data_IF_831736072330
#
_entry.id   IF_831736072330
#
_cell.length_a   1.000
_cell.length_b   1.000
_cell.length_c   1.000
_cell.angle_alpha   90.00
_cell.angle_beta   90.00
_cell.angle_gamma   90.00
#
_symmetry.space_group_name_H-M   'P 1'
#
loop_
_entity.id
_entity.type
_entity.pdbx_description
1 polymer ?
#
# COMPACT_ATOMS: atom_id res chain seq x y z
N UNK A 1 2.36 9.36 28.64
CA UNK A 1 2.79 8.14 28.32
C UNK A 1 1.21 8.02 27.70
N UNK A 2 1.22 6.64 26.86
CA UNK A 2 0.36 6.09 25.91
C UNK A 2 -0.78 5.30 26.63
N UNK A 3 -1.94 5.76 26.59
CA UNK A 3 -3.07 5.27 26.77
C UNK A 3 -3.94 4.58 25.74
N UNK A 4 -4.91 3.43 25.56
CA UNK A 4 -5.46 3.25 24.75
C UNK A 4 -7.20 4.17 25.00
N UNK A 5 -7.73 4.10 24.52
CA UNK A 5 -9.02 4.89 24.22
C UNK A 5 -10.14 3.56 24.42
N UNK A 6 -9.64 2.69 23.96
CA UNK A 6 -10.68 1.23 23.95
C UNK A 6 -9.81 0.48 24.67
N UNK A 7 -11.06 -0.78 24.84
CA UNK A 7 -10.14 -2.18 25.32
C UNK A 7 -10.23 -2.77 23.96
N UNK A 8 -9.39 -4.34 24.55
CA UNK A 8 -9.61 -4.85 23.11
C UNK A 8 -11.03 -5.70 22.60
N UNK A 9 -12.13 -5.87 23.45
CA UNK A 9 -13.39 -6.19 22.40
C UNK A 9 -14.04 -4.98 21.98
N UNK A 10 -13.74 -4.38 22.56
CA UNK A 10 -14.33 -2.48 22.14
C UNK A 10 -13.72 -2.57 20.34
N UNK A 11 -12.39 -2.89 20.63
CA UNK A 11 -11.20 -2.09 19.17
C UNK A 11 -11.31 -3.28 18.65
N UNK A 12 -11.89 -4.63 18.95
CA UNK A 12 -12.06 -5.48 17.83
C UNK A 12 -13.46 -5.51 17.23
N UNK A 13 -14.93 -5.06 17.72
CA UNK A 13 -16.45 -4.76 17.39
C UNK A 13 -15.84 -3.15 16.26
N UNK A 14 -15.31 -2.66 16.20
CA UNK A 14 -14.75 -1.29 15.62
C UNK A 14 -13.80 -1.55 14.36
N UNK A 15 -13.36 -2.36 15.07
CA UNK A 15 -12.42 -2.83 13.35
C UNK A 15 -13.49 -3.28 12.10
N UNK A 16 -14.01 -4.68 12.59
CA UNK A 16 -15.26 -4.79 11.70
C UNK A 16 -16.10 -3.75 11.00
N UNK A 17 -16.14 -3.31 11.77
CA UNK A 17 -17.51 -1.80 11.18
C UNK A 17 -16.62 -1.05 10.19
N UNK A 18 -15.70 -0.77 10.80
CA UNK A 18 -14.82 0.31 9.94
C UNK A 18 -14.21 -0.36 8.55
N UNK A 19 -13.65 -1.38 8.46
CA UNK A 19 -13.24 -2.32 7.64
C UNK A 19 -14.29 -2.28 6.23
N UNK A 20 -16.01 -2.65 7.31
CA UNK A 20 -16.50 -2.61 6.23
C UNK A 20 -17.14 -1.84 5.50
N UNK A 21 -17.43 -0.16 6.44
CA UNK A 21 -16.98 0.99 5.82
C UNK A 21 -16.23 1.10 5.11
N UNK A 22 -15.35 1.69 5.13
CA UNK A 22 -14.43 1.68 4.10
C UNK A 22 -14.38 0.97 2.76
N UNK A 23 -14.71 -0.57 2.68
CA UNK A 23 -15.00 -1.02 1.66
C UNK A 23 -16.18 -0.38 1.18
N UNK A 24 -16.90 -0.36 1.63
CA UNK A 24 -18.12 0.61 0.69
C UNK A 24 -17.68 1.51 0.15
N UNK A 25 -17.50 3.08 0.71
CA UNK A 25 -16.86 4.13 0.40
C UNK A 25 -15.91 3.54 -0.89
N UNK A 26 -15.01 3.01 -0.88
CA UNK A 26 -13.67 2.96 -1.56
C UNK A 26 -14.29 2.41 -2.77
N UNK A 27 -15.61 1.24 -2.82
CA UNK A 27 -16.21 0.51 -4.11
C UNK A 27 -16.84 2.02 -4.63
N UNK A 28 -17.71 2.48 -3.99
CA UNK A 28 -18.15 3.93 -4.68
C UNK A 28 -17.60 4.52 -5.26
N UNK A 29 -16.11 4.99 -4.92
CA UNK A 29 -15.24 5.95 -5.07
C UNK A 29 -14.53 5.78 -6.47
N UNK A 30 -14.68 4.14 -6.39
CA UNK A 30 -13.57 4.15 -7.52
C UNK A 30 -14.49 3.03 -8.82
N UNK A 31 -15.34 3.41 -8.11
CA UNK A 31 -15.94 2.15 -9.46
C UNK A 31 -15.87 0.36 -9.07
N UNK A 32 -15.88 0.19 -8.04
CA UNK A 32 -14.33 -1.61 -8.27
C UNK A 32 -15.61 -2.86 -7.05
N UNK A 33 -15.21 -3.68 -7.56
CA UNK A 33 -15.98 -4.96 -7.52
C UNK A 33 -15.20 -5.82 -6.35
N UNK A 34 -15.87 -6.69 -5.29
CA UNK A 34 -14.67 -7.47 -4.90
C UNK A 34 -14.55 -8.65 -5.12
N UNK A 35 -13.59 -9.29 -5.52
CA UNK A 35 -12.86 -10.54 -6.17
C UNK A 35 -12.47 -11.48 -5.04
N UNK A 36 -11.60 -12.28 -5.15
CA UNK A 36 -11.69 -13.46 -4.73
C UNK A 36 -9.78 -13.10 -5.35
N UNK A 37 -8.93 -13.49 -4.17
CA UNK A 37 -7.15 -13.42 -5.03
C UNK A 37 -6.74 -14.80 -4.01
N UNK A 38 -5.49 -14.98 -5.13
CA UNK A 38 -4.55 -16.20 -4.50
C UNK A 38 -3.74 -15.44 -3.07
N UNK A 39 -3.70 -16.75 -2.07
CA UNK A 39 -2.66 -16.58 -1.01
C UNK A 39 -1.10 -16.31 -1.81
N UNK A 40 -1.41 -17.05 -2.97
CA UNK A 40 0.16 -17.83 -3.14
C UNK A 40 0.11 -17.70 -5.01
N UNK A 41 1.59 -17.42 -5.37
CA UNK A 41 1.26 -17.89 -6.77
C UNK A 41 2.07 -18.69 -7.31
N UNK A 42 2.36 -19.24 -8.67
CA UNK A 42 3.50 -20.46 -8.74
C UNK A 42 4.71 -19.35 -9.43
N UNK A 43 5.77 -20.00 -8.49
CA UNK A 43 7.18 -19.08 -8.55
C UNK A 43 7.69 -19.43 -10.53
N UNK A 44 8.41 -17.87 -10.84
CA UNK A 44 8.72 -18.12 -12.14
C UNK A 44 7.59 -17.49 -12.94
N UNK A 45 6.24 -17.24 -12.32
CA UNK A 45 4.94 -16.81 -13.43
C UNK A 45 5.38 -15.45 -13.44
N UNK A 46 5.77 -14.53 -12.65
CA UNK A 46 6.22 -12.98 -12.77
C UNK A 46 5.11 -12.60 -12.24
N UNK A 47 4.35 -13.03 -11.48
CA UNK A 47 2.90 -12.28 -10.54
C UNK A 47 3.59 -11.92 -9.14
N UNK A 48 4.86 -12.94 -8.32
CA UNK A 48 5.26 -12.48 -6.96
C UNK A 48 6.18 -10.73 -7.45
N UNK A 49 5.80 -10.20 -5.76
CA UNK A 49 6.88 -8.81 -5.60
C UNK A 49 8.05 -9.27 -5.08
N UNK A 50 8.87 -8.91 -5.72
CA UNK A 50 10.19 -9.17 -4.64
C UNK A 50 10.53 -7.80 -3.98
N UNK A 51 9.37 -6.98 -3.70
CA UNK A 51 10.01 -5.71 -3.09
C UNK A 51 11.08 -4.85 -3.48
N UNK A 52 12.01 -4.71 -2.55
CA UNK A 52 13.53 -4.28 -2.73
C UNK A 52 14.26 -5.35 -3.74
N UNK A 53 14.02 -6.99 -4.06
CA UNK A 53 14.27 -7.61 -4.97
C UNK A 53 15.68 -8.25 -4.12
N UNK A 54 15.57 -8.02 -2.89
CA UNK A 54 16.13 -8.23 -1.78
C UNK A 54 15.17 -9.78 -0.79
N UNK A 55 14.20 -9.34 -0.66
CA UNK A 55 13.12 -10.47 -0.13
C UNK A 55 13.05 -11.39 -0.35
N UNK A 56 13.17 -12.19 0.17
CA UNK A 56 12.74 -13.66 0.10
C UNK A 56 11.39 -13.91 0.49
N UNK A 57 11.18 -14.55 -0.42
CA UNK A 57 9.29 -15.00 -0.33
C UNK A 57 9.37 -16.30 0.82
N UNK A 58 8.18 -16.70 1.45
CA UNK A 58 7.70 -17.77 1.33
C UNK A 58 7.31 -18.97 0.39
N UNK A 59 7.86 -20.08 0.68
CA UNK A 59 7.75 -21.03 -0.49
C UNK A 59 7.61 -22.71 -0.21
N UNK A 60 5.93 -23.01 -0.76
CA UNK A 60 6.66 -24.52 -0.53
C UNK A 60 6.36 -25.34 -2.02
N UNK A 61 6.36 -26.54 -2.00
CA UNK A 61 5.83 -27.51 -3.08
C UNK A 61 4.64 -27.90 -2.73
N UNK A 62 4.15 -28.12 -4.11
CA UNK A 62 2.80 -28.95 -3.81
C UNK A 62 3.00 -30.72 -4.40
N UNK A 63 2.56 -31.12 -3.34
CA UNK A 63 2.78 -32.85 -3.30
C UNK A 63 2.17 -33.37 -4.72
N UNK A 64 1.26 -32.84 -4.79
CA UNK A 64 0.44 -33.56 -6.17
C UNK A 64 1.30 -32.87 -7.51
N UNK A 65 1.85 -32.35 -8.00
CA UNK A 65 2.48 -31.73 -8.80
C UNK A 65 4.34 -31.35 -9.19
N UNK A 66 4.55 -31.33 -7.70
CA UNK A 66 5.76 -31.28 -7.62
C UNK A 66 5.85 -29.58 -7.59
N UNK A 67 5.26 -28.79 -8.23
CA UNK A 67 5.38 -27.28 -8.41
C UNK A 67 5.57 -26.66 -7.23
N UNK A 68 6.87 -25.63 -7.48
CA UNK A 68 6.78 -24.65 -6.34
C UNK A 68 5.91 -23.20 -6.48
N UNK A 69 5.61 -22.73 -5.18
CA UNK A 69 4.82 -21.69 -5.27
C UNK A 69 4.95 -20.71 -4.39
N UNK A 70 4.73 -19.47 -4.23
CA UNK A 70 5.41 -18.36 -3.17
C UNK A 70 3.82 -17.81 -2.78
N UNK A 71 4.01 -17.81 -1.49
CA UNK A 71 2.90 -16.61 -0.96
C UNK A 71 3.51 -15.42 -1.36
N UNK A 72 2.39 -15.13 -1.70
CA UNK A 72 2.49 -13.31 -1.79
C UNK A 72 3.13 -12.48 -1.32
N UNK A 73 3.90 -10.80 -1.72
CA UNK A 73 4.09 -9.80 -0.93
C UNK A 73 3.48 -8.94 -1.42
N UNK A 74 3.03 -8.79 -2.82
CA UNK A 74 1.74 -7.82 -2.87
C UNK A 74 1.09 -8.64 -4.42
N UNK A 75 -0.18 -8.41 -4.80
CA UNK A 75 -1.02 -8.70 -5.87
C UNK A 75 -1.08 -7.86 -6.61
N UNK A 76 -0.19 -6.61 -6.99
CA UNK A 76 -0.24 -5.53 -8.27
C UNK A 76 -0.01 -6.02 -9.41
N UNK A 77 0.59 -7.07 -9.36
CA UNK A 77 1.07 -7.74 -11.16
C UNK A 77 -0.54 -8.85 -11.05
N UNK A 78 -0.88 -9.46 -10.66
CA UNK A 78 -1.65 -10.38 -10.61
C UNK A 78 -3.07 -9.47 -10.39
N UNK A 79 -3.16 -8.39 -10.04
CA UNK A 79 -4.50 -7.89 -10.40
C UNK A 79 -4.99 -7.22 -11.76
N UNK A 80 -4.08 -6.61 -12.54
CA UNK A 80 -3.69 -6.54 -13.44
C UNK A 80 -4.33 -7.40 -14.59
N UNK A 81 -3.79 -8.51 -14.35
CA UNK A 81 -3.92 -10.00 -15.30
C UNK A 81 -5.42 -10.77 -14.88
N UNK A 82 -6.08 -10.14 -13.55
CA UNK A 82 -7.25 -10.63 -13.18
C UNK A 82 -7.93 -9.98 -14.05
N UNK A 83 -8.15 -8.27 -13.99
CA UNK A 83 -8.99 -7.73 -14.94
C UNK A 83 -8.89 -8.53 -16.25
N UNK A 84 -7.94 -8.61 -17.03
CA UNK A 84 -7.82 -8.96 -18.22
C UNK A 84 -8.90 -10.15 -18.34
N UNK A 85 -8.65 -11.30 -17.41
CA UNK A 85 -9.35 -12.62 -17.11
C UNK A 85 -10.76 -12.77 -17.45
N UNK A 86 -10.98 -11.59 -16.22
CA UNK A 86 -12.36 -11.38 -16.01
C UNK A 86 -13.08 -10.47 -16.89
N UNK A 87 -12.60 -9.64 -17.70
CA UNK A 87 -13.42 -8.94 -18.62
C UNK A 87 -13.60 -7.54 -18.07
N UNK A 88 -13.43 -7.17 -17.21
CA UNK A 88 -13.39 -5.41 -16.59
C UNK A 88 -13.30 -4.47 -17.65
N UNK A 89 -14.52 -3.90 -17.92
CA UNK A 89 -14.46 -2.32 -19.03
C UNK A 89 -13.69 -1.68 -18.36
N UNK A 90 -13.42 0.14 -18.84
CA UNK A 90 -12.62 0.59 -18.54
C UNK A 90 -13.70 1.27 -17.87
N UNK A 91 -12.94 2.32 -17.21
CA UNK A 91 -13.13 2.66 -15.85
C UNK A 91 -14.25 2.24 -15.05
N UNK A 92 -13.71 1.14 -14.86
CA UNK A 92 -14.07 -0.32 -13.93
C UNK A 92 -13.10 -1.36 -13.30
N UNK A 93 -13.52 -1.80 -11.92
CA UNK A 93 -11.79 -2.05 -11.67
C UNK A 93 -12.21 -3.44 -10.44
N UNK A 94 -11.48 -4.15 -9.77
CA UNK A 94 -11.59 -5.23 -8.74
C UNK A 94 -10.71 -4.11 -7.50
N UNK A 95 -11.57 -5.09 -6.26
CA UNK A 95 -10.53 -5.04 -5.35
C UNK A 95 -10.23 -6.11 -4.44
N UNK A 96 -9.47 -6.83 -3.79
CA UNK A 96 -9.60 -8.24 -3.07
C UNK A 96 -8.58 -7.72 -2.06
N UNK A 97 -9.27 -8.03 -0.56
CA UNK A 97 -8.29 -8.65 0.52
C UNK A 97 -7.50 -9.49 0.11
N UNK A 98 -6.14 -8.57 0.79
CA UNK A 98 -4.72 -9.28 0.03
C UNK A 98 -4.20 -9.51 1.60
N UNK A 99 -3.61 -10.89 1.61
CA UNK A 99 -2.96 -11.13 2.94
C UNK A 99 -1.70 -11.75 2.44
N UNK A 100 -0.21 -10.83 3.20
CA UNK A 100 0.68 -11.45 2.28
C UNK A 100 1.91 -11.61 3.46
N UNK A 101 3.03 -12.77 3.54
CA UNK A 101 4.02 -12.68 4.44
C UNK A 101 5.59 -11.87 3.84
N UNK A 102 5.88 -11.27 4.91
CA UNK A 102 7.02 -10.53 4.64
C UNK A 102 8.35 -11.09 5.69
N UNK A 103 8.79 -12.40 5.41
CA UNK A 103 9.40 -13.17 6.27
C UNK A 103 10.68 -11.89 6.20
N UNK A 104 11.24 -11.75 5.97
CA UNK A 104 12.59 -11.02 6.39
C UNK A 104 12.07 -9.30 6.38
N UNK A 105 11.12 -9.28 6.80
CA UNK A 105 10.36 -7.96 7.43
C UNK A 105 10.75 -7.82 9.05
N UNK A 106 11.50 -6.21 9.68
CA UNK A 106 11.87 -5.83 10.44
C UNK A 106 10.72 -5.66 11.32
N UNK A 107 10.02 -6.54 12.50
CA UNK A 107 8.58 -5.89 13.34
C UNK A 107 9.11 -4.69 14.64
N UNK A 108 8.63 -3.79 13.79
CA UNK A 108 8.13 -2.73 14.57
C UNK A 108 6.55 -2.48 15.27
N UNK A 109 6.62 -0.96 15.88
CA UNK A 109 5.34 -0.61 16.12
C UNK A 109 4.03 -0.58 14.91
N UNK A 110 4.93 -0.09 13.66
CA UNK A 110 4.04 -0.15 12.42
C UNK A 110 4.25 -1.36 11.36
N UNK A 111 5.07 -2.28 11.33
CA UNK A 111 5.31 -3.10 10.71
C UNK A 111 5.27 -4.38 11.54
N UNK A 112 4.96 -5.25 10.54
CA UNK A 112 4.65 -6.74 10.69
C UNK A 112 5.08 -7.74 9.71
N UNK A 113 5.49 -9.14 9.85
CA UNK A 113 5.28 -9.71 9.05
C UNK A 113 4.59 -10.31 8.25
N UNK A 114 2.85 -10.31 8.67
CA UNK A 114 1.91 -10.44 8.09
C UNK A 114 1.51 -9.19 7.79
N UNK A 115 0.94 -8.81 6.50
CA UNK A 115 0.56 -7.49 6.17
C UNK A 115 -0.96 -7.89 5.48
N UNK A 116 -2.21 -7.16 5.42
CA UNK A 116 -3.56 -6.85 4.86
C UNK A 116 -3.33 -6.11 4.43
N UNK A 117 -4.29 -5.96 3.08
CA UNK A 117 -4.51 -4.84 2.30
C UNK A 117 -5.94 -5.23 1.74
N UNK A 118 -6.52 -3.71 1.49
CA UNK A 118 -7.40 -3.87 0.33
C UNK A 118 -6.49 -3.09 -0.97
N UNK A 119 -6.44 -4.26 -1.66
CA UNK A 119 -5.37 -4.84 -3.04
C UNK A 119 -6.33 -4.26 -4.21
N UNK A 120 -6.88 -3.52 -4.84
CA UNK A 120 -7.09 -2.44 -5.77
C UNK A 120 -6.80 -2.21 -7.19
N UNK A 121 -7.85 -2.56 -8.27
CA UNK A 121 -6.96 -2.10 -9.93
C UNK A 121 -8.28 -1.77 -10.81
N UNK A 122 -7.22 -0.68 -11.49
CA UNK A 122 -8.80 0.27 -12.33
C UNK A 122 -8.59 0.14 -13.59
N UNK A 123 -9.27 -0.53 -14.46
CA UNK A 123 -8.74 -0.40 -15.73
C UNK A 123 -9.10 0.89 -16.53
N UNK A 124 -7.86 2.07 -17.25
CA UNK A 124 -7.88 3.02 -17.48
C UNK A 124 -7.55 2.93 -19.13
N UNK A 125 -7.65 4.31 -19.38
CA UNK A 125 -7.07 4.98 -21.04
C UNK A 125 -5.39 4.84 -21.29
N UNK A 126 -5.85 5.39 -22.55
CA UNK A 126 -3.89 5.63 -22.63
C UNK A 126 -4.00 7.54 -21.60
N UNK A 127 -5.00 8.12 -22.38
CA UNK A 127 -5.73 9.43 -22.11
C UNK A 127 -5.56 9.66 -20.52
N UNK A 128 -5.86 8.50 -19.68
CA UNK A 128 -5.84 8.78 -18.61
C UNK A 128 -4.09 8.75 -17.66
N UNK A 129 -3.30 8.40 -18.43
CA UNK A 129 -1.51 8.39 -17.98
C UNK A 129 -1.52 9.34 -17.70
N UNK A 130 -2.12 10.59 -16.57
CA UNK A 130 -1.37 11.64 -16.53
C UNK A 130 -1.48 11.54 -14.81
N UNK A 131 -0.86 12.56 -14.27
CA UNK A 131 -0.80 13.49 -13.13
C UNK A 131 -2.02 13.93 -12.29
N UNK A 132 -2.79 14.58 -13.33
CA UNK A 132 -4.25 14.99 -12.93
C UNK A 132 -5.32 13.76 -12.83
N UNK A 133 -5.04 13.01 -13.40
CA UNK A 133 -5.87 11.77 -13.23
C UNK A 133 -5.63 10.82 -12.05
N UNK A 134 -4.18 10.71 -11.36
CA UNK A 134 -3.50 9.98 -10.62
C UNK A 134 -3.96 10.82 -9.06
N UNK A 135 -3.61 12.31 -9.24
CA UNK A 135 -4.28 13.20 -8.37
C UNK A 135 -5.78 12.98 -7.98
N UNK A 136 -6.41 12.88 -8.99
CA UNK A 136 -8.29 12.61 -8.99
C UNK A 136 -8.05 11.43 -8.15
N UNK A 137 -7.60 10.14 -8.47
CA UNK A 137 -8.04 9.21 -8.21
C UNK A 137 -7.35 9.35 -6.31
N UNK A 138 -6.54 9.88 -6.15
CA UNK A 138 -6.02 10.09 -4.47
C UNK A 138 -6.83 10.66 -4.25
N UNK A 139 -7.69 11.66 -4.50
CA UNK A 139 -8.43 12.33 -3.54
C UNK A 139 -10.07 11.82 -3.36
N UNK A 140 -10.22 10.94 -4.07
CA UNK A 140 -11.07 9.84 -3.68
C UNK A 140 -11.38 9.05 -2.86
N UNK A 141 -9.48 8.46 -2.68
CA UNK A 141 -9.43 7.24 -2.12
C UNK A 141 -9.43 7.80 -0.44
N UNK A 142 -8.94 9.53 -1.12
CA UNK A 142 -8.84 10.25 0.50
C UNK A 142 -10.07 10.53 0.76
N UNK A 143 -11.26 10.85 0.53
CA UNK A 143 -12.16 11.04 0.43
C UNK A 143 -13.06 9.95 1.55
N UNK A 144 -12.64 8.66 0.95
CA UNK A 144 -13.63 7.59 1.49
C UNK A 144 -12.57 7.14 2.99
N UNK A 145 -11.38 7.92 2.73
CA UNK A 145 -10.82 7.86 4.51
C UNK A 145 -11.28 8.29 5.35
N UNK A 146 -11.74 9.76 4.42
CA UNK A 146 -12.28 10.52 5.45
C UNK A 146 -13.80 10.39 5.70
N UNK A 147 -14.64 10.10 5.10
CA UNK A 147 -16.18 9.56 5.46
C UNK A 147 -16.45 8.47 6.54
N UNK A 148 -15.06 7.45 6.67
CA UNK A 148 -14.41 6.24 7.27
C UNK A 148 -14.28 7.15 8.95
N UNK A 149 -13.53 8.01 8.33
CA UNK A 149 -12.98 8.25 10.16
C UNK A 149 -14.13 9.17 10.61
N UNK A 150 -15.03 9.55 10.18
CA UNK A 150 -16.46 10.30 10.49
C UNK A 150 -17.35 9.42 10.65
N UNK A 151 -17.12 8.24 10.00
CA UNK A 151 -18.07 7.89 10.47
C UNK A 151 -17.87 6.83 12.13
N UNK A 152 -17.06 6.52 12.28
CA UNK A 152 -16.31 5.80 13.22
C UNK A 152 -16.60 7.37 14.55
N UNK A 153 -15.83 8.46 14.14
CA UNK A 153 -15.70 9.96 15.02
C UNK A 153 -17.38 9.81 15.84
N UNK A 154 -18.48 9.58 14.64
CA UNK A 154 -19.89 9.78 15.20
C UNK A 154 -20.38 8.94 16.25
N UNK A 155 -19.53 7.68 16.48
CA UNK A 155 -20.20 6.37 17.09
C UNK A 155 -19.28 6.60 18.40
N UNK A 156 -17.87 6.97 18.30
CA UNK A 156 -17.19 6.83 18.89
C UNK A 156 -16.69 8.22 19.69
N UNK A 157 -16.99 9.74 20.29
CA UNK A 157 -16.70 10.81 19.91
C UNK A 157 -15.31 11.03 20.29
N UNK A 158 -14.90 9.77 21.14
CA UNK A 158 -13.39 9.94 22.02
C UNK A 158 -12.50 9.68 21.02
N UNK A 159 -12.44 9.19 20.03
CA UNK A 159 -11.99 8.84 18.73
C UNK A 159 -11.87 9.96 17.60
N UNK A 160 -11.59 11.22 17.98
CA UNK A 160 -11.77 12.42 16.94
C UNK A 160 -11.03 12.17 16.02
N UNK A 161 -11.53 12.80 14.81
CA UNK A 161 -10.80 12.34 13.23
C UNK A 161 -10.31 13.86 13.45
N UNK A 162 -8.95 13.78 12.83
CA UNK A 162 -7.74 14.91 13.26
C UNK A 162 -7.29 14.96 11.35
N UNK A 163 -7.83 14.00 10.95
CA UNK A 163 -7.53 14.14 9.43
C UNK A 163 -7.44 15.75 8.89
N UNK A 164 -7.04 16.40 8.24
CA UNK A 164 -7.43 17.35 7.62
C UNK A 164 -8.33 17.40 6.15
N UNK A 165 -9.18 18.20 5.76
CA UNK A 165 -9.92 17.96 4.63
C UNK A 165 -9.16 17.63 3.13
N UNK A 166 -8.24 18.02 3.44
CA UNK A 166 -8.03 18.35 2.17
C UNK A 166 -6.10 17.47 2.30
N UNK A 167 -5.68 17.01 1.03
CA UNK A 167 -5.12 15.91 0.82
C UNK A 167 -3.41 17.34 -0.15
N UNK A 168 -2.59 17.29 0.64
CA UNK A 168 -1.26 18.23 -0.09
C UNK A 168 -1.08 17.21 -0.94
N UNK A 169 -0.43 17.58 -2.29
CA UNK A 169 0.54 16.97 -3.30
C UNK A 169 1.82 17.41 -3.36
N UNK A 170 2.94 16.71 -3.15
CA UNK A 170 4.40 17.18 -3.56
C UNK A 170 5.13 15.98 -4.29
N UNK A 171 5.98 16.69 -4.76
CA UNK A 171 6.67 15.23 -5.92
C UNK A 171 7.90 14.87 -4.75
N UNK A 172 8.98 13.77 -4.60
CA UNK A 172 10.15 13.26 -4.03
C UNK A 172 10.97 14.69 -4.22
N UNK A 173 11.15 14.96 -5.03
CA UNK A 173 12.13 16.37 -5.66
C UNK A 173 11.98 17.32 -5.28
N UNK A 174 10.48 18.02 -5.33
CA UNK A 174 10.39 19.11 -4.28
C UNK A 174 10.56 18.86 -3.17
N UNK A 175 10.12 17.81 -1.97
CA UNK A 175 10.27 17.43 -1.38
C UNK A 175 11.83 17.87 -0.43
N UNK A 176 12.88 17.32 -1.17
CA UNK A 176 14.21 17.53 -1.05
C UNK A 176 14.54 18.73 -1.30
N UNK A 177 14.01 19.37 -2.51
CA UNK A 177 14.40 20.76 -2.23
C UNK A 177 14.01 21.93 -1.25
N UNK A 178 13.01 21.42 -0.48
CA UNK A 178 12.47 21.94 0.59
C UNK A 178 13.21 21.96 1.85
N UNK A 179 13.51 20.59 2.27
CA UNK A 179 14.60 19.84 3.26
C UNK A 179 15.64 18.80 2.41
N UNK A 180 16.53 19.57 2.44
CA UNK A 180 17.71 18.97 1.38
C UNK A 180 18.83 18.86 2.41
N UNK A 181 18.79 18.80 4.02
CA UNK A 181 19.86 18.27 4.51
C UNK A 181 19.01 16.95 5.81
N UNK A 182 17.56 16.54 5.32
CA UNK A 182 17.27 15.72 5.87
C UNK A 182 17.44 14.27 5.38
N UNK A 183 17.02 13.20 5.82
CA UNK A 183 16.65 12.06 5.12
C UNK A 183 15.53 11.51 4.93
N UNK A 184 15.34 11.05 3.71
CA UNK A 184 13.78 10.44 3.04
C UNK A 184 13.12 10.78 4.01
N UNK A 185 13.26 9.53 5.34
CA UNK A 185 11.83 9.44 6.06
C UNK A 185 11.84 10.67 7.23
N UNK A 186 12.42 11.49 7.34
CA UNK A 186 12.90 13.08 8.15
C UNK A 186 12.22 13.87 7.13
N UNK A 187 12.48 13.72 6.18
CA UNK A 187 11.49 14.24 5.29
C UNK A 187 10.23 14.27 5.32
N UNK A 188 9.25 13.00 5.40
CA UNK A 188 8.11 12.29 5.24
C UNK A 188 7.86 12.72 6.55
N UNK A 189 8.25 13.00 8.00
CA UNK A 189 8.04 13.18 8.92
C UNK A 189 7.57 14.42 9.14
N UNK A 190 8.36 15.39 8.66
CA UNK A 190 8.55 16.78 8.53
C UNK A 190 7.04 17.24 7.79
N UNK A 191 7.03 17.09 6.54
CA UNK A 191 5.70 17.34 6.10
C UNK A 191 4.53 17.05 6.33
N UNK A 192 4.07 15.95 6.73
CA UNK A 192 3.43 14.91 7.38
C UNK A 192 2.78 15.56 8.54
N UNK A 193 3.39 16.20 9.51
CA UNK A 193 3.27 17.13 10.66
C UNK A 193 3.36 18.88 9.85
N UNK A 194 3.59 18.98 9.16
CA UNK A 194 3.15 20.25 8.53
C UNK A 194 1.85 20.33 8.17
N UNK A 195 1.58 19.14 6.92
CA UNK A 195 -0.07 19.28 6.25
C UNK A 195 -1.15 18.30 7.16
N UNK A 196 -0.56 17.64 7.77
CA UNK A 196 -1.39 16.38 8.42
C UNK A 196 -1.85 15.42 7.24
N UNK A 197 -1.69 15.10 5.98
CA UNK A 197 -1.96 14.22 4.91
C UNK A 197 -1.10 15.22 3.72
N UNK A 198 -0.40 14.14 2.97
CA UNK A 198 0.55 14.54 1.80
C UNK A 198 -0.15 12.95 0.84
N UNK A 199 0.27 13.66 -0.08
CA UNK A 199 0.20 12.69 -0.79
C UNK A 199 1.80 12.86 -1.78
N UNK A 200 2.89 11.60 -1.68
CA UNK A 200 4.05 12.08 -2.12
C UNK A 200 4.36 11.60 -3.72
N UNK A 201 4.43 12.00 -4.62
CA UNK A 201 4.78 11.80 -5.65
C UNK A 201 6.06 11.34 -6.42
N UNK A 202 6.27 10.57 -7.40
CA UNK A 202 7.17 10.11 -8.16
C UNK A 202 8.28 9.52 -7.94
N UNK A 203 8.00 8.46 -6.93
CA UNK A 203 8.82 7.66 -5.91
C UNK A 203 9.67 6.36 -6.85
N UNK A 204 10.81 6.10 -7.01
CA UNK A 204 11.67 5.05 -7.58
C UNK A 204 12.62 5.23 -7.87
N UNK A 205 12.86 6.70 -9.06
CA UNK A 205 13.47 7.21 -9.82
C UNK A 205 14.68 8.13 -9.01
N UNK A 206 15.67 8.28 -9.23
CA UNK A 206 17.20 9.24 -8.91
C UNK A 206 16.84 10.74 -8.58
N UNK A 207 16.90 11.30 -7.57
CA UNK A 207 16.75 12.64 -7.06
C UNK A 207 18.07 13.70 -7.76
N UNK A 208 18.00 14.82 -7.82
CA UNK A 208 18.96 15.44 -8.17
C UNK A 208 20.23 15.41 -7.91
N UNK A 209 20.20 15.06 -6.14
CA UNK A 209 21.31 14.49 -5.17
C UNK A 209 22.01 13.31 -5.86
N UNK A 210 21.31 12.27 -6.70
CA UNK A 210 21.95 11.12 -7.25
C UNK A 210 21.17 10.14 -6.20
N UNK A 211 20.56 10.32 -4.85
CA UNK A 211 19.75 9.00 -3.99
C UNK A 211 18.67 8.72 -4.75
N UNK A 212 17.92 7.97 -4.31
CA UNK A 212 16.66 7.83 -4.59
C UNK A 212 15.85 7.86 -3.43
N UNK A 213 14.73 8.30 -3.34
CA UNK A 213 13.60 8.54 -2.21
C UNK A 213 13.48 7.48 -1.01
N UNK A 214 13.02 6.49 -2.01
CA UNK A 214 12.71 5.08 -1.81
C UNK A 214 12.90 3.88 -3.13
N UNK A 215 13.03 3.10 -2.57
CA UNK A 215 12.95 1.68 -3.00
C UNK A 215 11.46 1.51 -4.15
N UNK A 216 11.49 1.37 -5.03
CA UNK A 216 10.68 1.06 -5.98
C UNK A 216 10.67 -0.49 -6.77
N UNK A 217 10.11 -1.41 -6.61
CA UNK A 217 10.25 -2.11 -8.09
C UNK A 217 9.81 -2.00 -9.71
N UNK A 218 10.77 -2.01 -10.51
CA UNK A 218 10.84 -1.38 -11.82
C UNK A 218 9.65 -1.88 -12.86
N UNK A 219 8.72 -2.85 -12.38
CA UNK A 219 7.58 -3.62 -12.71
C UNK A 219 6.19 -3.38 -12.47
N UNK A 220 5.85 -3.13 -11.92
CA UNK A 220 4.42 -2.65 -11.99
C UNK A 220 3.87 -1.15 -11.99
N UNK A 221 4.34 -0.33 -11.38
CA UNK A 221 4.24 1.52 -10.81
C UNK A 221 5.43 2.23 -11.93
N UNK A 222 4.13 2.83 -13.28
CA UNK A 222 5.41 3.89 -13.58
C UNK A 222 5.87 4.84 -12.25
N UNK A 223 6.77 5.20 -12.13
CA UNK A 223 7.75 6.02 -11.19
C UNK A 223 7.42 7.69 -11.69
N UNK A 224 6.70 7.80 -12.64
CA UNK A 224 6.58 9.37 -12.90
C UNK A 224 4.87 9.65 -12.36
N UNK A 225 4.15 8.14 -12.51
CA UNK A 225 2.96 8.47 -12.26
C UNK A 225 2.61 7.66 -10.94
N UNK A 226 3.36 7.44 -10.00
CA UNK A 226 3.10 6.64 -8.80
C UNK A 226 3.02 7.57 -7.34
N UNK A 227 2.66 7.44 -6.00
CA UNK A 227 3.03 8.21 -4.97
C UNK A 227 2.28 7.20 -3.43
N UNK A 228 2.93 8.01 -2.54
CA UNK A 228 2.76 7.84 -1.17
C UNK A 228 1.57 8.23 -0.60
N UNK A 229 0.27 7.73 0.12
CA UNK A 229 -0.41 8.05 0.99
C UNK A 229 0.11 8.28 2.56
N UNK A 230 0.62 9.52 2.56
CA UNK A 230 0.99 9.41 3.75
C UNK A 230 0.12 10.67 5.11
N UNK A 231 -0.08 10.33 6.08
CA UNK A 231 -1.39 10.78 6.95
C UNK A 231 -0.11 11.26 8.78
N UNK A 232 -0.23 12.29 8.83
CA UNK A 232 0.70 12.67 10.23
C UNK A 232 -0.36 11.98 11.58
N UNK A 233 0.45 10.69 12.22
CA UNK A 233 0.22 10.00 12.97
C UNK A 233 0.25 10.56 14.26
N UNK A 234 -0.99 11.02 15.41
CA UNK A 234 -0.60 12.15 16.32
C UNK A 234 0.18 11.33 17.41
N UNK A 235 -0.29 9.67 17.42
CA UNK A 235 -0.07 9.05 18.56
C UNK A 235 1.32 8.68 18.55
N UNK A 236 2.04 8.65 17.27
CA UNK A 236 3.36 8.01 17.04
C UNK A 236 4.33 9.06 17.06
N UNK A 237 3.88 10.75 16.92
CA UNK A 237 4.31 11.98 15.96
C UNK A 237 5.33 11.52 15.03
N UNK A 238 4.80 11.08 13.87
CA UNK A 238 5.17 10.75 12.74
C UNK A 238 4.61 10.42 11.90
N UNK A 239 5.12 10.42 10.15
CA UNK A 239 4.02 10.15 8.84
C UNK A 239 3.83 8.63 9.53
N UNK A 240 2.97 8.20 9.08
CA UNK A 240 1.80 6.90 8.19
C UNK A 240 2.09 6.84 7.24
N UNK A 241 2.28 6.08 6.48
CA UNK A 241 1.72 5.42 5.61
C UNK A 241 0.67 4.69 5.63
N UNK A 242 -0.08 5.10 4.70
CA UNK A 242 -1.62 4.20 4.72
C UNK A 242 -1.87 3.54 3.55
N UNK A 243 -1.13 3.83 1.85
CA UNK A 243 -1.30 3.44 0.62
C UNK A 243 -0.54 3.79 -0.32
N UNK A 244 0.25 2.82 -0.99
CA UNK A 244 1.21 2.64 -1.74
C UNK A 244 0.21 2.46 -3.43
N UNK A 245 0.50 3.59 -4.40
CA UNK A 245 -0.49 3.69 -5.58
C UNK A 245 -0.12 4.23 -6.86
N UNK A 246 -0.23 3.57 -7.71
CA UNK A 246 0.21 4.21 -8.90
C UNK A 246 -0.49 4.09 -10.68
N UNK A 247 -0.29 4.47 -11.23
CA UNK A 247 -0.93 4.38 -13.22
C UNK A 247 0.71 3.25 -13.17
N UNK A 248 -0.27 2.09 -13.38
CA UNK A 248 1.12 1.09 -13.65
C UNK A 248 1.92 1.33 -15.29
N UNK A 249 3.02 0.59 -15.31
CA UNK A 249 3.67 0.91 -16.20
C UNK A 249 3.21 0.10 -17.66
N UNK A 250 3.16 1.20 -18.71
CA UNK A 250 3.07 0.12 -20.18
C UNK A 250 4.06 -0.42 -20.26
N UNK A 251 4.25 -1.09 -22.05
CA UNK A 251 5.68 -1.33 -22.38
C UNK A 251 6.96 -0.43 -22.06
N UNK A 252 6.80 0.09 -23.07
CA UNK A 252 7.47 1.23 -22.94
C UNK A 252 8.32 1.77 -21.80
N UNK A 253 7.59 2.03 -20.71
CA UNK A 253 8.16 2.50 -18.97
C UNK A 253 8.69 1.56 -19.07
N UNK A 254 7.98 -0.07 -18.67
CA UNK A 254 8.78 -1.25 -18.01
C UNK A 254 9.79 -1.37 -19.01
N UNK A 255 9.84 -1.39 -19.90
CA UNK A 255 11.46 -1.66 -20.89
C UNK A 255 12.40 -0.79 -20.01
N UNK A 256 12.03 0.35 -19.73
CA UNK A 256 12.76 1.30 -19.25
C UNK A 256 13.56 1.67 -18.10
N UNK A 257 12.06 0.92 -17.44
CA UNK A 257 12.23 1.21 -15.90
C UNK A 257 13.51 -0.32 -15.10
N UNK A 258 13.19 -1.51 -16.25
CA UNK A 258 13.71 -2.50 -15.77
C UNK A 258 15.51 -2.63 -16.74
N UNK A 259 15.62 -1.50 -17.41
CA UNK A 259 16.74 -1.28 -18.03
C UNK A 259 17.91 -0.84 -17.34
N UNK A 260 17.19 0.54 -16.50
CA UNK A 260 17.40 1.57 -15.22
C UNK A 260 18.28 0.35 -13.68
N UNK A 261 17.30 -0.61 -13.57
CA UNK A 261 17.51 -1.27 -12.73
C UNK A 261 18.50 -2.83 -12.95
N UNK A 262 18.90 -3.11 -14.37
CA UNK A 262 19.66 -3.94 -14.47
C UNK A 262 18.81 -5.84 -14.84
N UNK A 263 17.26 -5.38 -14.57
CA UNK A 263 16.60 -6.68 -14.57
C UNK A 263 15.52 -6.75 -15.75
N UNK A 264 16.41 -6.61 -17.06
CA UNK A 264 15.87 -7.37 -18.27
C UNK A 264 15.45 -8.63 -18.42
N UNK A 265 15.96 -9.35 -17.75
CA UNK A 265 15.96 -10.67 -17.46
C UNK A 265 14.50 -10.98 -17.58
N UNK A 266 13.76 -9.90 -16.32
CA UNK A 266 12.16 -9.93 -16.34
C UNK A 266 10.90 -10.21 -17.53
N UNK A 267 11.54 -9.67 -18.77
CA UNK A 267 10.65 -9.76 -19.50
C UNK A 267 10.65 -10.86 -20.11
N UNK A 268 11.57 -12.22 -19.67
CA UNK A 268 11.23 -14.04 -20.26
C UNK A 268 10.30 -14.29 -19.47
N UNK A 269 9.89 -13.47 -18.33
CA UNK A 269 8.55 -14.11 -16.79
C UNK A 269 7.09 -14.10 -18.03
N UNK A 270 6.22 -15.21 -17.76
CA UNK A 270 4.77 -14.87 -18.12
C UNK A 270 4.09 -13.80 -17.84
N UNK A 271 4.21 -13.11 -17.10
CA UNK A 271 3.40 -11.83 -16.74
C UNK A 271 3.70 -10.56 -17.57
N UNK A 272 5.17 -10.87 -17.51
CA UNK A 272 6.28 -9.15 -18.45
C UNK A 272 5.81 -9.65 -20.23
N UNK A 273 5.92 -10.98 -20.37
CA UNK A 273 5.20 -11.27 -21.54
C UNK A 273 3.90 -11.07 -21.98
N UNK A 274 2.97 -10.64 -21.47
CA UNK A 274 1.95 -10.72 -22.01
C UNK A 274 1.77 -8.99 -21.78
N UNK A 275 2.24 -8.15 -21.17
CA UNK A 275 2.65 -7.21 -20.97
C UNK A 275 3.28 -6.22 -22.18
N UNK A 276 4.18 -6.81 -22.58
CA UNK A 276 5.09 -6.31 -23.51
C UNK A 276 4.62 -6.60 -25.14
N UNK A 277 3.34 -7.96 -24.68
CA UNK A 277 2.38 -8.47 -25.92
C UNK A 277 1.15 -7.65 -26.12
N UNK A 278 0.93 -6.55 -25.34
CA UNK A 278 -0.30 -5.80 -25.39
C UNK A 278 -1.59 -6.68 -25.01
N UNK A 279 -1.17 -7.57 -24.31
CA UNK A 279 -2.53 -8.39 -23.92
C UNK A 279 -3.21 -8.44 -22.65
N UNK A 280 -2.41 -7.05 -21.80
CA UNK A 280 -2.59 -6.57 -20.57
C UNK A 280 -3.38 -5.01 -20.66
N UNK A 281 -4.68 -4.68 -20.09
CA UNK A 281 -5.04 -3.50 -20.12
C UNK A 281 -3.78 -2.13 -19.39
N UNK A 282 -4.33 -1.05 -19.76
CA UNK A 282 -3.71 0.02 -19.22
C UNK A 282 -4.36 0.14 -17.75
N UNK A 283 -3.64 0.21 -16.37
CA UNK A 283 -4.32 0.41 -15.07
C UNK A 283 -3.44 1.31 -14.17
N UNK A 284 -4.57 1.23 -13.14
CA UNK A 284 -4.07 2.12 -12.38
C UNK A 284 -4.36 1.37 -10.93
N UNK A 285 -3.61 1.55 -10.20
CA UNK A 285 -3.77 0.60 -8.44
C UNK A 285 -2.82 0.90 -7.52
N UNK A 286 -3.86 -0.16 -6.39
CA UNK A 286 -2.66 0.58 -5.11
C UNK A 286 -2.97 -0.80 -4.10
N UNK A 287 -2.39 -0.50 -2.75
CA UNK A 287 -2.71 -1.17 -1.88
C UNK A 287 -2.68 -0.33 -0.72
N UNK A 288 -4.31 -0.51 -0.17
CA UNK A 288 -4.65 0.43 1.05
C UNK A 288 -4.18 -0.47 2.53
N UNK A 289 -3.27 -0.45 3.28
CA UNK A 289 -3.21 -0.79 4.87
C UNK A 289 -4.58 -0.71 5.40
N UNK A 290 -5.10 -2.40 5.55
CA UNK A 290 -6.31 -2.46 6.24
C UNK A 290 -6.05 -2.30 7.73
N UNK A 291 -4.88 -2.46 8.88
CA UNK A 291 -4.18 -2.29 9.75
C UNK A 291 -3.72 -1.48 10.37
N UNK A 292 -2.70 -0.70 9.02
CA UNK A 292 -2.48 0.38 9.37
C UNK A 292 -3.63 1.85 9.24
N UNK A 293 -4.50 1.65 8.41
CA UNK A 293 -6.09 2.77 8.06
C UNK A 293 -6.63 2.35 9.71
N UNK A 294 -7.09 1.18 10.34
CA UNK A 294 -7.43 0.63 11.73
C UNK A 294 -6.76 1.42 13.35
N UNK A 295 -5.19 1.13 12.85
CA UNK A 295 -4.41 1.69 13.42
C UNK A 295 -4.47 3.59 13.66
N UNK A 296 -4.57 4.16 12.30
CA UNK A 296 -4.84 5.52 12.43
C UNK A 296 -5.99 6.38 13.09
N UNK A 297 -6.90 5.58 12.49
CA UNK A 297 -8.55 5.82 13.13
C UNK A 297 -9.02 5.46 14.54
N UNK A 298 -8.70 4.32 14.96
CA UNK A 298 -8.58 3.88 16.22
C UNK A 298 -7.65 4.48 17.27
N UNK A 299 -6.31 5.72 16.42
CA UNK A 299 -5.55 6.41 17.20
C UNK A 299 -4.40 5.10 18.24
N UNK A 300 -4.31 4.22 17.69
CA UNK A 300 -3.08 2.92 18.40
C UNK A 300 -1.82 3.56 18.10
N UNK A 301 -1.19 3.18 19.41
CA UNK A 301 0.52 3.42 19.27
C UNK A 301 1.06 2.13 18.68
N UNK A 302 0.60 0.86 18.35
CA UNK A 302 1.11 0.01 17.89
C UNK A 302 0.19 -0.53 17.06
N UNK A 303 0.61 -1.64 15.78
CA UNK A 303 -0.16 -2.14 14.33
C UNK A 303 -0.90 -3.64 15.39
N UNK A 304 0.17 -3.92 16.36
CA UNK A 304 -0.33 -5.07 17.25
C UNK A 304 -1.92 -5.18 17.84
N UNK A 305 -1.89 -3.89 18.26
CA UNK A 305 -3.23 -3.36 19.13
C UNK A 305 -4.53 -3.87 18.06
N UNK A 306 -4.24 -4.05 16.59
CA UNK A 306 -5.39 -4.32 15.33
C UNK A 306 -5.00 -5.50 14.72
N UNK A 307 -3.96 -5.88 14.71
CA UNK A 307 -3.18 -6.96 13.56
C UNK A 307 -2.94 -7.97 14.63
N UNK A 308 -3.37 -9.01 14.79
CA UNK A 308 -2.81 -10.95 15.42
C UNK A 308 -1.87 -10.77 14.38
N UNK A 309 -0.75 -11.34 15.15
CA UNK A 309 0.30 -11.46 14.70
C UNK A 309 1.37 -12.16 15.30
N UNK A 310 2.86 -12.36 14.78
CA UNK A 310 3.71 -13.28 15.79
C UNK A 310 5.00 -11.97 15.99
N UNK A 311 5.11 -11.58 17.10
CA UNK A 311 6.31 -10.83 17.69
C UNK A 311 7.18 -11.15 18.08
N UNK A 312 8.45 -10.81 18.17
CA UNK A 312 9.69 -11.10 18.69
C UNK A 312 9.63 -10.57 20.06
N UNK A 313 10.38 -11.37 20.74
CA UNK A 313 10.28 -11.05 22.75
C UNK A 313 10.50 -9.74 22.59
N UNK A 314 11.61 -9.37 22.42
CA UNK A 314 11.50 -7.96 22.39
C UNK A 314 10.91 -6.84 22.27
N UNK A 315 9.79 -7.02 21.30
CA UNK A 315 8.77 -6.21 20.98
C UNK A 315 7.52 -5.81 22.42
N UNK A 316 7.81 -7.55 22.46
CA UNK A 316 6.44 -8.01 23.26
C UNK A 316 6.97 -7.17 24.77
N UNK A 317 7.85 -7.49 25.21
CA UNK A 317 8.69 -6.87 26.12
C UNK A 317 8.27 -5.45 25.95
N UNK A 318 8.58 -4.25 25.20
CA UNK A 318 8.54 -3.19 24.80
C UNK A 318 7.36 -2.89 25.41
N UNK A 319 6.33 -3.55 24.46
CA UNK A 319 4.98 -3.50 24.59
C UNK A 319 4.43 -3.31 26.01
N UNK A 320 4.78 -4.79 26.55
CA UNK A 320 4.43 -4.15 27.73
C UNK A 320 4.96 -3.44 28.99
N UNK A 321 6.11 -2.90 28.84
CA UNK A 321 6.55 -1.93 29.60
C UNK A 321 5.87 -0.49 28.97
N UNK A 322 5.12 -0.06 27.89
CA UNK A 322 4.67 0.71 27.37
C UNK A 322 3.39 1.06 27.83
N UNK A 323 2.32 -0.48 28.26
CA UNK A 323 1.07 -0.83 28.48
C UNK A 323 0.79 -0.63 27.07
N UNK A 324 1.10 -1.49 26.28
CA UNK A 324 0.38 -1.43 25.31
C UNK A 324 -0.32 -3.07 25.13
N UNK A 325 -1.19 -3.26 24.58
CA UNK A 325 -2.00 -4.64 24.64
C UNK A 325 -1.66 -5.02 23.55
N UNK A 326 -1.51 -6.47 23.07
CA UNK A 326 -1.23 -6.93 21.62
C UNK A 326 -1.96 -8.40 21.69
N UNK A 327 -2.72 -7.92 20.38
CA UNK A 327 -3.57 -9.13 20.07
C UNK A 327 -2.87 -10.36 20.13
#
# INVERSE_FOLDING_TARGET
MYKSKLNVLETQGIIRSLRHKFEEHLCDALNLRRVSAPLFVKRGSGLNDDLNGVERPVSFDILQSGEVVEVVHSLAKWKRMALAKYGFSTHTGLYTDMNAIRRDEVCDNIHSLYVDQWDWEKVITDSDRTVEFLQDTVRRIYAAILLTADFVERRHPELQNYLPREIKFITSEELLDKYPTLTAKERENAIAKECGAVFLMQIGGRLSNGEKHDGRAPDYDDWALNGDLLVYNRVLDSALELSSMGIRVDKETLIKQLTAENKLDRLELPFHKSLVNDELPLTIGGGIGQSRLCMQILQKAHIGEVHASVWPEEEIKKCEELGIELL
#
